data_IF_051073264834
#
_entry.id   IF_051073264834
#
_cell.length_a   1.000
_cell.length_b   1.000
_cell.length_c   1.000
_cell.angle_alpha   90.00
_cell.angle_beta   90.00
_cell.angle_gamma   90.00
#
_symmetry.space_group_name_H-M   'P 1'
#
loop_
_entity.id
_entity.type
_entity.pdbx_description
1 polymer ?
#
# COMPACT_ATOMS: atom_id res chain seq x y z
N UNK A 1 9.93 8.23 11.55
CA UNK A 1 10.53 8.64 9.92
C UNK A 1 10.05 10.23 10.00
N UNK A 2 10.89 11.42 9.55
CA UNK A 2 10.29 12.83 8.96
C UNK A 2 9.01 12.33 7.26
N UNK A 3 7.94 11.99 7.23
CA UNK A 3 7.17 12.22 6.09
C UNK A 3 7.31 13.67 5.47
N UNK A 4 7.55 13.49 4.24
CA UNK A 4 7.42 14.97 3.47
C UNK A 4 5.76 15.52 3.87
N UNK A 5 5.79 16.73 4.66
CA UNK A 5 4.36 16.94 5.11
C UNK A 5 3.07 17.43 4.41
N UNK A 6 4.01 17.52 3.02
CA UNK A 6 3.01 18.05 2.09
C UNK A 6 2.10 16.60 1.43
N UNK A 7 2.69 15.03 1.31
CA UNK A 7 2.27 14.62 1.24
C UNK A 7 1.04 13.89 1.78
N UNK A 8 1.52 13.67 3.10
CA UNK A 8 0.53 13.20 4.04
C UNK A 8 -0.55 13.97 4.28
N UNK A 9 -0.53 15.19 4.00
CA UNK A 9 -2.21 16.40 3.97
C UNK A 9 -2.69 16.44 3.22
N UNK A 10 -2.00 15.86 1.73
CA UNK A 10 -2.74 15.89 0.43
C UNK A 10 -3.42 14.79 0.45
N UNK A 11 -3.02 13.19 1.27
CA UNK A 11 -3.73 12.22 1.19
C UNK A 11 -4.62 11.86 2.39
N UNK A 12 -4.67 12.77 3.57
CA UNK A 12 -5.69 13.57 4.29
C UNK A 12 -6.99 13.97 3.50
N UNK A 13 -6.28 14.77 2.68
CA UNK A 13 -7.45 15.84 1.59
C UNK A 13 -8.29 14.78 1.27
N UNK A 14 -7.92 14.14 0.42
CA UNK A 14 -8.29 12.81 -0.67
C UNK A 14 -9.12 11.89 0.27
N UNK A 15 -8.39 11.31 1.43
CA UNK A 15 -9.72 10.67 2.36
C UNK A 15 -10.62 11.18 2.75
N UNK A 16 -10.54 12.56 3.11
CA UNK A 16 -11.67 13.17 3.62
C UNK A 16 -12.63 13.65 2.80
N UNK A 17 -12.20 13.56 1.55
CA UNK A 17 -13.49 13.94 0.16
C UNK A 17 -13.63 12.51 -0.30
N UNK A 18 -13.30 11.83 -0.22
CA UNK A 18 -13.65 9.93 -0.68
C UNK A 18 -15.32 10.26 0.24
N UNK A 19 -14.80 9.71 1.29
CA UNK A 19 -15.67 10.03 2.66
C UNK A 19 -16.61 10.97 2.47
N UNK A 20 -16.87 11.95 2.41
CA UNK A 20 -17.97 12.91 1.98
C UNK A 20 -19.02 13.20 0.56
N UNK A 21 -17.92 12.07 -0.19
CA UNK A 21 -18.36 11.42 -1.52
C UNK A 21 -19.79 10.22 -1.60
N UNK A 22 -19.22 9.51 -0.32
CA UNK A 22 -19.97 8.26 0.83
C UNK A 22 -18.63 7.03 -0.14
N UNK A 23 -17.74 7.24 -0.30
CA UNK A 23 -16.87 6.22 -0.94
C UNK A 23 -15.86 5.91 0.56
N UNK A 24 -15.45 4.55 0.63
CA UNK A 24 -14.79 4.58 1.39
C UNK A 24 -13.46 3.65 0.95
N UNK A 25 -12.72 4.87 1.41
CA UNK A 25 -11.18 4.68 0.67
C UNK A 25 -10.69 3.01 1.67
N UNK A 26 -9.60 2.16 0.78
CA UNK A 26 -8.79 1.26 1.06
C UNK A 26 -7.40 1.58 1.12
N UNK A 27 -6.87 1.61 1.99
CA UNK A 27 -5.26 2.50 1.94
C UNK A 27 -4.61 0.76 2.14
N UNK A 28 -3.79 0.97 0.52
CA UNK A 28 -2.70 -0.43 0.86
C UNK A 28 -1.41 0.11 0.22
N UNK A 29 -0.35 -0.94 0.98
CA UNK A 29 0.92 -0.51 1.08
C UNK A 29 1.57 -1.14 -0.47
N UNK A 30 1.98 -1.25 -1.42
CA UNK A 30 2.28 -2.18 -2.70
C UNK A 30 4.00 -2.20 -2.20
N UNK A 31 4.04 -3.89 -2.80
CA UNK A 31 5.54 -4.48 -2.62
C UNK A 31 6.60 -3.40 -3.28
N UNK A 32 7.48 -3.42 -2.61
CA UNK A 32 8.83 -2.89 -2.64
C UNK A 32 10.09 -3.75 -3.57
N UNK A 33 10.48 -3.17 -4.85
CA UNK A 33 11.18 -3.77 -5.15
C UNK A 33 12.38 -4.79 -4.36
N UNK A 34 13.45 -5.92 -4.42
CA UNK A 34 13.92 -6.15 -3.77
C UNK A 34 15.15 -5.40 -3.22
N UNK A 35 15.76 -4.55 -4.01
CA UNK A 35 16.93 -3.75 -4.29
C UNK A 35 16.92 -2.59 -2.55
N UNK A 36 14.82 -2.77 -2.12
CA UNK A 36 14.45 -1.57 -1.41
C UNK A 36 15.05 -1.98 -0.03
N UNK A 37 14.92 -3.16 -0.05
CA UNK A 37 15.26 -3.82 1.30
C UNK A 37 16.46 -3.74 1.48
N UNK A 38 17.43 -4.78 0.12
CA UNK A 38 18.89 -5.43 0.60
C UNK A 38 19.76 -3.78 0.68
N UNK A 39 19.04 -2.12 0.81
CA UNK A 39 19.60 -1.33 0.94
C UNK A 39 18.66 -0.65 2.16
N UNK A 40 17.91 -1.40 3.06
CA UNK A 40 17.78 -0.84 4.71
C UNK A 40 17.17 0.62 4.37
N UNK A 41 16.42 0.50 3.23
CA UNK A 41 15.38 1.98 2.90
C UNK A 41 14.35 2.23 3.62
N UNK A 42 13.96 1.02 4.08
CA UNK A 42 12.45 0.90 5.14
C UNK A 42 12.55 0.72 6.13
N UNK A 43 12.11 1.84 7.19
CA UNK A 43 12.13 1.04 8.81
C UNK A 43 10.95 0.06 8.91
N UNK A 44 11.46 -0.47 10.05
CA UNK A 44 9.93 -1.70 10.05
C UNK A 44 9.18 -1.69 10.12
N UNK A 45 8.93 -0.38 11.40
CA UNK A 45 7.76 0.56 12.36
C UNK A 45 7.02 1.73 11.73
N UNK A 46 7.41 1.77 9.95
CA UNK A 46 7.27 3.05 9.29
C UNK A 46 5.80 2.97 8.67
N UNK A 47 5.02 1.56 8.44
CA UNK A 47 3.55 1.63 8.15
C UNK A 47 2.61 1.87 9.30
N UNK A 48 3.32 1.42 10.57
CA UNK A 48 2.26 2.04 11.70
C UNK A 48 2.78 3.45 12.06
N UNK A 49 3.62 3.83 12.22
CA UNK A 49 3.73 5.59 12.37
C UNK A 49 2.79 6.19 11.38
N UNK A 50 3.15 5.30 9.78
CA UNK A 50 2.03 6.20 9.35
C UNK A 50 0.47 6.00 9.23
N UNK A 51 0.54 4.98 9.67
CA UNK A 51 -1.16 4.81 10.19
C UNK A 51 -1.62 5.69 11.58
N UNK A 52 -0.48 6.40 12.28
CA UNK A 52 -1.21 6.94 13.14
C UNK A 52 -1.46 8.29 13.01
N UNK A 53 -0.21 8.54 11.92
CA UNK A 53 -0.25 9.99 11.40
C UNK A 53 -1.73 10.24 10.43
N UNK A 54 -1.89 9.74 9.67
CA UNK A 54 -3.21 9.62 8.85
C UNK A 54 -4.49 9.37 9.58
N UNK A 55 -4.25 7.95 10.77
CA UNK A 55 -5.84 8.30 10.99
C UNK A 55 -6.67 6.95 10.01
N UNK A 56 -6.05 6.04 9.49
CA UNK A 56 -6.44 5.18 8.74
C UNK A 56 -5.93 3.85 9.02
N UNK A 57 -6.76 2.63 8.76
CA UNK A 57 -5.52 1.46 8.91
C UNK A 57 -5.48 1.32 7.15
N UNK A 58 -3.85 0.36 7.17
CA UNK A 58 -3.04 0.41 5.76
C UNK A 58 -2.80 -1.12 5.46
N UNK A 59 -3.41 -1.78 5.05
CA UNK A 59 -3.23 -3.11 4.33
C UNK A 59 -1.32 -3.13 3.97
N UNK A 60 -0.50 -3.36 4.41
CA UNK A 60 0.71 -3.93 3.83
C UNK A 60 0.58 -5.16 3.29
N UNK A 61 1.35 -4.72 1.91
CA UNK A 61 1.46 -6.21 0.94
C UNK A 61 2.96 -6.08 0.34
N UNK A 62 3.75 -4.60 1.46
CA UNK A 62 4.87 -4.72 1.01
C UNK A 62 5.49 -5.61 0.93
N UNK A 63 5.29 -7.19 1.35
CA UNK A 63 6.21 -8.21 1.34
C UNK A 63 5.47 -9.42 0.82
N UNK A 64 4.47 -8.91 0.07
CA UNK A 64 3.73 -10.35 -0.79
C UNK A 64 4.87 -10.42 -1.81
N UNK A 65 5.54 -9.94 -2.46
CA UNK A 65 6.83 -10.31 -3.77
C UNK A 65 8.00 -10.17 -3.40
N UNK A 66 8.99 -10.62 -3.52
CA UNK A 66 10.36 -10.25 -3.46
C UNK A 66 11.52 -10.69 -4.56
N UNK A 67 10.74 -10.77 -5.54
CA UNK A 67 11.09 -11.87 -7.01
C UNK A 67 11.33 -10.60 -7.82
N UNK A 68 12.41 -10.64 -8.41
CA UNK A 68 13.18 -9.55 -9.41
C UNK A 68 12.23 -8.88 -10.56
N UNK A 69 11.89 -10.05 -11.18
CA UNK A 69 11.35 -10.79 -12.47
C UNK A 69 9.46 -10.68 -12.03
N UNK A 70 8.92 -9.86 -10.71
CA UNK A 70 7.76 -9.62 -10.93
C UNK A 70 7.51 -8.23 -11.01
N UNK A 71 8.69 -7.53 -11.18
CA UNK A 71 8.81 -6.11 -11.10
C UNK A 71 8.66 -5.83 -12.82
N UNK A 72 8.28 -4.63 -13.00
CA UNK A 72 8.64 -3.81 -14.43
C UNK A 72 9.85 -2.76 -14.65
N UNK A 73 9.70 -2.47 -13.33
CA UNK A 73 10.79 -1.30 -13.41
C UNK A 73 11.19 -1.72 -11.48
N UNK A 74 11.94 -0.38 -11.09
CA UNK A 74 12.14 -0.72 -9.35
C UNK A 74 11.42 0.02 -8.41
N UNK A 75 10.56 0.56 -8.97
CA UNK A 75 8.87 0.93 -8.22
C UNK A 75 7.78 -0.12 -8.77
N UNK A 76 7.50 -0.58 -9.62
CA UNK A 76 5.88 -0.73 -10.40
C UNK A 76 5.92 -2.53 -10.55
N UNK A 77 4.80 -3.11 -9.96
CA UNK A 77 5.38 -4.64 -10.58
C UNK A 77 4.55 -4.42 -12.10
N UNK A 78 5.33 -5.69 -12.62
CA UNK A 78 4.38 -6.38 -14.01
C UNK A 78 3.11 -7.13 -13.70
N UNK A 79 2.53 -7.58 -14.69
CA UNK A 79 1.29 -8.35 -15.08
C UNK A 79 1.40 -9.69 -13.11
N UNK A 80 2.86 -10.19 -13.64
CA UNK A 80 2.38 -11.83 -12.69
C UNK A 80 2.66 -11.20 -11.27
N UNK A 81 3.41 -9.89 -10.84
CA UNK A 81 3.33 -9.39 -9.74
C UNK A 81 2.29 -9.00 -9.20
N UNK A 82 1.73 -8.26 -10.14
CA UNK A 82 0.43 -7.43 -9.54
C UNK A 82 -1.31 -8.89 -9.61
N UNK A 83 -0.71 -9.78 -10.27
CA UNK A 83 -1.66 -11.07 -9.89
C UNK A 83 -1.59 -11.57 -8.25
N UNK A 84 -0.36 -11.41 -8.14
CA UNK A 84 -0.01 -11.84 -6.58
C UNK A 84 -0.60 -10.68 -5.22
N UNK A 85 -0.23 -9.96 -5.72
CA UNK A 85 -1.04 -9.18 -4.79
C UNK A 85 -2.30 -8.63 -4.77
N UNK A 86 -3.19 -9.25 -6.07
CA UNK A 86 -4.32 -9.43 -6.31
C UNK A 86 -5.00 -10.25 -5.50
N UNK A 87 -4.53 -11.68 -5.57
CA UNK A 87 -4.62 -12.58 -5.06
C UNK A 87 -4.77 -12.93 -3.26
N UNK A 88 -3.68 -11.83 -3.01
CA UNK A 88 -3.56 -11.95 -1.48
C UNK A 88 -5.21 -10.25 -1.03
N UNK A 89 -5.20 -9.91 -1.77
CA UNK A 89 -6.43 -8.61 -1.69
C UNK A 89 -7.69 -9.59 -1.79
N UNK A 90 -7.77 -10.34 -2.54
CA UNK A 90 -8.94 -11.30 -2.41
C UNK A 90 -9.45 -11.93 -1.55
N UNK A 91 -8.31 -12.44 -0.55
CA UNK A 91 -8.83 -12.66 0.67
C UNK A 91 -9.29 -12.31 1.91
N UNK A 92 -9.17 -10.46 1.80
CA UNK A 92 -10.04 -9.68 2.57
C UNK A 92 -11.60 -10.10 2.38
N UNK A 93 -12.37 -10.34 3.52
CA UNK A 93 -13.35 -10.10 4.25
C UNK A 93 -14.26 -9.27 3.64
N UNK A 94 -13.93 -8.26 3.46
CA UNK A 94 -14.72 -6.93 2.84
C UNK A 94 -14.69 -6.67 1.34
N UNK A 95 -13.90 -7.18 0.58
CA UNK A 95 -13.88 -7.44 -0.93
C UNK A 95 -14.32 -7.90 -1.45
N UNK A 96 -14.48 -9.28 -0.90
CA UNK A 96 -15.12 -10.55 -1.34
C UNK A 96 -16.33 -10.37 -1.45
N UNK A 97 -16.98 -9.26 -0.67
CA UNK A 97 -18.63 -9.00 -0.61
C UNK A 97 -19.02 -8.08 -2.05
N UNK A 98 -17.60 -7.30 -2.35
CA UNK A 98 -17.72 -6.49 -3.45
C UNK A 98 -17.92 -6.77 -4.99
N UNK A 99 -17.11 -8.43 -4.77
CA UNK A 99 -16.79 -8.87 -6.16
C UNK A 99 -17.55 -10.32 -6.20
N UNK A 100 -17.95 -11.36 -5.07
CA UNK A 100 -18.28 -11.81 -5.07
C UNK A 100 -19.32 -12.68 -5.63
#
# INVERSE_FOLDING_TARGET
>A
MKFPDGNIEALKRSIVTLREAGVRPFLIVAPYHPSVYAHKMIPETWVEEFELEIGEPIFDFSRVTRDDDKFSDPLHLNMIGSRDVTQELMKLPHLNACFG
#
